data_IF_532945627893
#
_entry.id   IF_532945627893
#
_cell.length_a   1.000
_cell.length_b   1.000
_cell.length_c   1.000
_cell.angle_alpha   90.00
_cell.angle_beta   90.00
_cell.angle_gamma   90.00
#
_symmetry.space_group_name_H-M   'P 1'
#
loop_
_entity.id
_entity.type
_entity.pdbx_description
1 polymer ?
#
# COMPACT_ATOMS: atom_id res chain seq x y z
N UNK A 1 -12.98 15.42 36.82
CA UNK A 1 -11.03 15.14 37.04
C UNK A 1 -11.38 13.59 36.16
N UNK A 2 -9.83 13.57 35.54
CA UNK A 2 -9.94 12.96 33.70
C UNK A 2 -11.13 13.49 32.74
N UNK A 3 -11.82 14.22 32.97
CA UNK A 3 -11.79 15.15 31.81
C UNK A 3 -11.24 15.38 30.48
N UNK A 4 -11.55 15.13 29.12
CA UNK A 4 -10.43 14.82 28.27
C UNK A 4 -11.09 16.18 27.08
N UNK A 5 -10.77 17.00 26.23
CA UNK A 5 -11.07 17.81 25.44
C UNK A 5 -10.09 18.10 24.34
N UNK A 6 -10.53 18.08 23.18
CA UNK A 6 -9.61 18.66 22.08
C UNK A 6 -9.60 19.78 21.89
N UNK A 7 -8.33 20.39 21.66
CA UNK A 7 -7.88 22.28 21.79
C UNK A 7 -6.85 22.19 20.48
N UNK A 8 -7.40 23.47 19.27
CA UNK A 8 -6.10 23.16 18.33
C UNK A 8 -5.06 24.46 18.45
N UNK A 9 -3.41 24.16 18.49
CA UNK A 9 -2.93 24.63 18.76
C UNK A 9 -1.84 24.83 17.73
N UNK A 10 -1.26 26.38 17.37
CA UNK A 10 -0.50 25.84 15.82
C UNK A 10 -0.51 25.33 14.61
N UNK A 11 -1.94 24.76 14.65
CA UNK A 11 -2.46 23.84 13.64
C UNK A 11 -2.98 22.62 13.97
N UNK A 12 -2.00 21.95 14.83
CA UNK A 12 -2.68 20.84 15.53
C UNK A 12 -3.59 20.61 16.51
N UNK A 13 -4.05 19.73 16.31
CA UNK A 13 -5.37 19.02 17.85
C UNK A 13 -4.44 18.60 19.03
N UNK A 14 -4.53 19.14 19.43
CA UNK A 14 -4.36 18.27 21.21
C UNK A 14 -5.31 17.66 21.48
N UNK A 15 -4.55 16.65 22.41
CA UNK A 15 -5.91 15.95 23.40
C UNK A 15 -5.09 16.20 24.79
N UNK A 16 -5.99 17.20 25.40
CA UNK A 16 -5.56 17.39 26.74
C UNK A 16 -6.88 16.76 28.25
N UNK A 17 -6.33 16.26 28.97
CA UNK A 17 -6.71 15.56 29.94
C UNK A 17 -6.45 16.65 31.66
N UNK A 18 -7.74 16.64 32.20
CA UNK A 18 -7.69 17.39 33.42
C UNK A 18 -7.51 16.34 34.73
N UNK A 19 -6.28 16.45 35.21
CA UNK A 19 -6.12 16.15 36.51
C UNK A 19 -6.13 16.22 37.44
N UNK A 20 -7.59 17.38 38.01
CA UNK A 20 -7.41 17.95 39.11
C UNK A 20 -6.11 19.03 39.53
N UNK A 21 -5.80 18.89 40.78
CA UNK A 21 -4.93 19.44 41.39
C UNK A 21 -3.29 19.32 40.62
N UNK A 22 -2.85 18.16 39.83
CA UNK A 22 -2.04 17.62 39.29
C UNK A 22 -2.24 18.38 37.63
N UNK A 23 -2.90 19.36 37.74
CA UNK A 23 -2.86 20.28 36.42
C UNK A 23 -3.72 19.79 35.41
N UNK A 24 -3.21 20.43 34.09
CA UNK A 24 -3.20 19.70 32.50
C UNK A 24 -2.80 19.12 32.35
N UNK A 25 -2.66 18.53 31.52
CA UNK A 25 -1.68 17.64 30.37
C UNK A 25 -2.50 17.63 28.94
N UNK A 26 -1.45 18.22 28.03
CA UNK A 26 -1.85 18.07 26.87
C UNK A 26 -1.15 17.09 26.09
N UNK A 27 -1.39 15.84 25.63
CA UNK A 27 -0.48 15.36 24.11
C UNK A 27 -1.04 15.58 22.79
N UNK A 28 -0.38 15.89 21.85
CA UNK A 28 -1.12 16.20 20.32
C UNK A 28 -1.50 14.61 20.03
N UNK A 29 -2.82 15.01 19.49
CA UNK A 29 -3.65 13.66 18.82
C UNK A 29 -2.37 13.05 17.72
N UNK A 30 -2.19 11.95 17.44
CA UNK A 30 -1.41 11.37 16.65
C UNK A 30 -2.14 12.13 15.06
N UNK A 31 -1.71 12.90 14.02
CA UNK A 31 -2.21 12.92 13.18
C UNK A 31 -2.77 11.56 12.44
N UNK A 32 -4.32 11.89 12.23
CA UNK A 32 -5.20 11.00 11.74
C UNK A 32 -4.17 9.70 10.64
N UNK A 33 -4.13 8.47 11.10
CA UNK A 33 -3.07 7.61 10.37
C UNK A 33 -3.34 7.70 8.60
N UNK A 34 -1.91 8.06 8.55
CA UNK A 34 -2.17 8.55 6.80
C UNK A 34 -2.95 7.44 6.21
N UNK A 35 -3.77 7.38 5.10
CA UNK A 35 -4.05 6.50 4.23
C UNK A 35 -3.54 6.76 3.27
N UNK A 36 -3.51 6.22 2.19
CA UNK A 36 -3.52 6.01 0.48
C UNK A 36 -4.85 5.64 -0.14
N UNK A 37 -5.17 6.39 -0.98
CA UNK A 37 -6.49 5.74 -1.32
C UNK A 37 -6.28 5.49 -2.65
N UNK A 38 -6.21 4.37 -3.09
CA UNK A 38 -6.45 3.75 -4.72
C UNK A 38 -7.31 4.21 -5.62
N UNK A 39 -7.17 4.69 -6.61
CA UNK A 39 -8.67 5.60 -7.23
C UNK A 39 -9.22 4.17 -7.92
N UNK A 40 -8.08 3.08 -8.65
CA UNK A 40 -8.78 2.25 -8.85
C UNK A 40 -9.61 1.33 -8.47
N UNK A 41 -9.12 0.59 -6.95
CA UNK A 41 -9.65 -0.35 -6.33
C UNK A 41 -10.80 0.56 -5.51
N UNK A 42 -10.94 1.63 -5.09
CA UNK A 42 -11.85 2.49 -4.77
C UNK A 42 -11.37 2.54 -3.03
N UNK A 43 -10.54 1.80 -2.63
CA UNK A 43 -10.32 1.52 -1.38
C UNK A 43 -8.94 2.32 -0.70
N UNK A 44 -9.16 2.13 0.82
CA UNK A 44 -7.78 2.97 1.46
C UNK A 44 -6.84 2.07 2.22
N UNK A 45 -5.99 1.94 2.25
CA UNK A 45 -4.67 1.42 2.22
C UNK A 45 -3.88 2.29 3.81
N UNK A 46 -3.42 1.45 4.61
CA UNK A 46 -2.87 1.93 5.46
C UNK A 46 -1.06 2.41 4.94
N UNK A 47 -0.47 3.20 6.06
CA UNK A 47 0.77 2.93 5.64
C UNK A 47 2.04 1.88 5.74
N UNK A 48 2.56 1.51 4.97
CA UNK A 48 2.85 0.56 5.03
C UNK A 48 2.27 -0.64 4.12
N UNK A 49 0.74 -0.79 3.77
CA UNK A 49 0.00 -1.68 3.39
C UNK A 49 0.42 -2.32 1.97
N UNK A 50 0.88 -3.37 1.44
CA UNK A 50 1.42 -3.37 0.02
C UNK A 50 -0.01 -4.29 -0.35
N UNK A 51 -0.77 -3.86 -2.12
CA UNK A 51 -1.44 -4.31 -2.66
C UNK A 51 -1.36 -4.21 -3.95
N UNK A 52 -2.63 -5.47 -4.79
CA UNK A 52 -2.58 -5.91 -5.97
C UNK A 52 -2.99 -4.71 -6.61
N UNK A 53 -3.07 -3.75 -7.80
CA UNK A 53 -3.93 -3.26 -8.59
C UNK A 53 -3.62 -3.10 -10.24
N UNK A 54 -4.84 -3.58 -10.42
CA UNK A 54 -4.86 -4.22 -11.95
C UNK A 54 -4.81 -2.72 -12.87
N UNK A 55 -3.68 -2.32 -13.40
CA UNK A 55 -3.33 -1.13 -14.49
C UNK A 55 -3.15 -1.03 -15.37
N UNK A 56 -3.50 -0.98 -16.95
CA UNK A 56 -2.86 -0.73 -18.51
C UNK A 56 -2.51 -2.02 -18.96
N UNK A 57 -3.51 -3.23 -18.26
CA UNK A 57 -3.45 -4.53 -18.42
C UNK A 57 -2.87 -5.43 -17.71
N UNK A 58 -2.04 -5.00 -16.97
CA UNK A 58 -1.21 -5.98 -16.27
C UNK A 58 -1.30 -4.97 -14.41
N UNK A 59 -1.05 -6.32 -13.81
CA UNK A 59 -1.30 -6.25 -12.36
C UNK A 59 0.62 -5.80 -11.98
N UNK A 60 -0.37 -4.67 -10.87
CA UNK A 60 0.97 -3.61 -10.45
C UNK A 60 0.91 -4.16 -8.86
N UNK A 61 2.30 -4.59 -8.27
CA UNK A 61 2.16 -4.53 -6.64
C UNK A 61 2.80 -3.16 -6.09
N UNK A 62 1.49 -2.15 -5.52
CA UNK A 62 1.64 -1.22 -4.86
C UNK A 62 2.02 -1.24 -3.19
N UNK A 63 2.34 -0.38 -2.56
CA UNK A 63 2.61 -0.07 -1.55
C UNK A 63 2.38 1.50 -1.20
N UNK A 64 1.42 1.25 0.22
CA UNK A 64 0.90 2.86 0.68
C UNK A 64 2.37 3.31 1.57
N UNK A 65 3.21 4.18 1.11
CA UNK A 65 4.36 4.97 0.91
C UNK A 65 3.51 5.89 2.61
N UNK A 66 2.55 6.58 2.70
CA UNK A 66 2.10 7.69 3.64
C UNK A 66 3.36 8.51 3.95
N UNK A 67 3.53 9.52 3.29
CA UNK A 67 4.63 10.50 3.22
C UNK A 67 4.33 12.16 3.51
N UNK A 68 2.98 12.24 4.11
CA UNK A 68 2.42 13.32 4.29
C UNK A 68 1.72 13.90 2.98
N UNK A 69 1.26 12.57 1.92
CA UNK A 69 0.47 12.95 0.62
C UNK A 69 -0.03 11.95 0.32
N UNK A 70 0.06 10.99 1.20
CA UNK A 70 -1.06 9.93 0.39
C UNK A 70 -0.27 9.15 -0.93
N UNK A 71 0.91 8.93 -0.61
CA UNK A 71 1.83 8.39 -1.84
C UNK A 71 1.50 7.24 -1.97
N UNK A 72 1.25 6.60 -2.94
CA UNK A 72 1.19 4.94 -3.65
C UNK A 72 2.39 5.11 -4.54
N UNK A 73 3.29 3.91 -3.96
CA UNK A 73 4.39 3.46 -5.10
C UNK A 73 3.89 2.23 -5.56
N UNK A 74 3.89 2.15 -7.40
CA UNK A 74 3.68 0.71 -7.78
C UNK A 74 4.79 0.17 -8.36
N UNK A 75 4.76 -0.70 -8.57
CA UNK A 75 5.65 -1.51 -9.74
C UNK A 75 5.65 -2.90 -10.20
N UNK A 76 6.07 -2.96 -11.56
CA UNK A 76 6.09 -4.54 -12.06
C UNK A 76 7.01 -5.22 -11.65
N UNK A 77 8.11 -4.81 -10.65
CA UNK A 77 9.72 -5.34 -11.26
C UNK A 77 9.72 -6.82 -10.32
N UNK A 78 8.78 -7.17 -10.10
CA UNK A 78 8.78 -8.06 -8.72
C UNK A 78 7.38 -9.16 -9.27
N UNK A 79 7.38 -8.79 -10.82
CA UNK A 79 6.54 -9.62 -11.80
C UNK A 79 6.29 -10.03 -12.66
N UNK A 80 6.06 -11.32 -13.51
CA UNK A 80 6.34 -11.01 -14.67
C UNK A 80 4.93 -11.30 -15.21
N UNK A 81 4.92 -10.51 -17.03
CA UNK A 81 3.75 -10.48 -17.65
C UNK A 81 3.45 -11.47 -18.82
N UNK A 82 2.87 -12.28 -18.86
CA UNK A 82 3.13 -13.16 -20.04
C UNK A 82 1.90 -13.98 -20.61
N UNK A 83 1.27 -13.79 -21.89
CA UNK A 83 -0.51 -13.93 -22.28
C UNK A 83 -1.55 -13.34 -21.72
N UNK A 84 -1.19 -12.13 -21.35
CA UNK A 84 -1.98 -11.59 -20.58
C UNK A 84 -2.44 -11.86 -19.01
N UNK A 85 -1.55 -12.98 -18.81
CA UNK A 85 -1.37 -13.48 -17.32
C UNK A 85 -0.41 -12.54 -16.39
N UNK A 86 -0.29 -12.43 -14.97
CA UNK A 86 0.62 -11.75 -14.26
C UNK A 86 1.14 -12.69 -13.13
N UNK A 87 2.52 -13.06 -12.83
CA UNK A 87 3.08 -14.35 -12.64
C UNK A 87 3.90 -13.54 -11.41
N UNK A 88 4.19 -13.83 -10.25
CA UNK A 88 4.62 -13.79 -8.64
C UNK A 88 6.56 -13.86 -9.53
N UNK A 89 7.49 -14.08 -8.77
CA UNK A 89 8.62 -14.35 -9.04
C UNK A 89 8.09 -16.13 -8.02
N UNK A 90 8.95 -16.76 -9.19
CA UNK A 90 8.83 -18.34 -8.27
C UNK A 90 7.56 -18.91 -9.05
N UNK A 91 6.22 -18.32 -9.34
CA UNK A 91 5.94 -19.22 -9.91
C UNK A 91 6.18 -19.56 -10.98
N UNK A 92 5.49 -20.84 -11.49
CA UNK A 92 5.10 -21.54 -12.88
C UNK A 92 4.16 -21.82 -13.73
N UNK A 93 4.19 -21.87 -15.05
CA UNK A 93 3.14 -22.35 -15.70
C UNK A 93 3.80 -22.57 -16.86
N UNK A 94 2.40 -23.07 -17.71
CA UNK A 94 2.57 -24.61 -18.89
C UNK A 94 2.63 -23.47 -20.20
N UNK A 95 2.65 -23.25 -21.49
CA UNK A 95 2.26 -22.96 -22.31
C UNK A 95 2.96 -23.76 -24.10
N UNK A 96 1.81 -23.90 -25.22
CA UNK A 96 2.43 -24.04 -26.19
C UNK A 96 3.42 -23.68 -26.72
N UNK A 97 4.80 -24.34 -26.82
CA UNK A 97 5.59 -24.26 -27.94
C UNK A 97 5.06 -23.09 -29.49
N UNK A 98 5.89 -21.94 -29.89
CA UNK A 98 4.73 -21.46 -30.43
C UNK A 98 5.18 -21.94 -32.23
N UNK A 99 5.82 -22.61 -32.43
CA UNK A 99 6.28 -23.39 -33.40
C UNK A 99 6.14 -25.29 -33.33
N UNK A 100 6.21 -25.60 -31.96
CA UNK A 100 6.70 -27.44 -31.99
C UNK A 100 5.34 -28.19 -31.41
N UNK A 101 4.06 -27.75 -31.09
CA UNK A 101 3.61 -28.51 -30.54
C UNK A 101 3.41 -28.97 -29.40
N UNK A 102 4.60 -28.91 -28.74
CA UNK A 102 4.80 -29.20 -27.24
C UNK A 102 4.64 -28.37 -26.09
N UNK A 103 4.41 -28.77 -25.03
CA UNK A 103 4.31 -27.60 -24.14
C UNK A 103 5.54 -27.02 -23.44
N UNK A 104 5.80 -25.82 -22.71
CA UNK A 104 6.76 -25.66 -22.44
C UNK A 104 6.51 -25.01 -20.97
N UNK A 105 7.25 -25.51 -20.22
CA UNK A 105 7.37 -24.90 -18.56
C UNK A 105 8.03 -23.76 -18.21
N UNK A 106 7.63 -22.66 -17.84
CA UNK A 106 8.16 -21.55 -17.58
C UNK A 106 8.13 -21.04 -16.25
N UNK A 107 8.85 -20.22 -15.66
CA UNK A 107 9.14 -19.47 -14.23
C UNK A 107 9.34 -18.41 -14.70
N UNK A 108 8.37 -17.51 -13.09
CA UNK A 108 9.39 -15.91 -13.41
C UNK A 108 10.09 -15.77 -12.36
N UNK A 109 11.04 -15.35 -13.09
CA UNK A 109 12.74 -15.08 -12.38
C UNK A 109 12.30 -13.54 -11.45
N UNK A 110 11.71 -12.55 -12.39
CA UNK A 110 11.22 -11.27 -12.21
C UNK A 110 12.82 -10.36 -11.50
N UNK A 111 14.00 -10.91 -12.03
CA UNK A 111 15.23 -9.90 -12.06
C UNK A 111 15.15 -8.46 -12.61
N UNK A 112 13.76 -7.42 -11.91
CA UNK A 112 13.99 -6.39 -12.77
C UNK A 112 13.69 -5.98 -13.91
N UNK A 113 13.17 -7.24 -14.80
CA UNK A 113 12.82 -6.78 -15.92
C UNK A 113 11.59 -7.06 -16.62
N UNK A 114 10.84 -7.67 -15.45
CA UNK A 114 9.69 -8.01 -15.52
C UNK A 114 9.09 -9.18 -17.13
#
# INVERSE_FOLDING_TARGET
VNDQWERSYLGNTLICTCHGVAGIQCKSKPDAEEKCFDKLSQLFYNVGETFESPKDGMIWDCTCIGSGRSKISCTTANRCHEGGSSYKIGDTWRRPHETGGYMLECVCLGNGKG
#
